data_IF_550696984705
#
_entry.id   IF_550696984705
#
_cell.length_a   1.000
_cell.length_b   1.000
_cell.length_c   1.000
_cell.angle_alpha   90.00
_cell.angle_beta   90.00
_cell.angle_gamma   90.00
#
_symmetry.space_group_name_H-M   'P 1'
#
loop_
_entity.id
_entity.type
_entity.pdbx_description
1 polymer ?
#
# COMPACT_ATOMS: atom_id res chain seq x y z
N UNK A 1 -39.11 42.74 15.12
CA UNK A 1 -38.52 41.55 13.81
C UNK A 1 -37.09 42.37 13.58
N UNK A 2 -36.69 43.60 13.47
CA UNK A 2 -35.01 43.63 13.58
C UNK A 2 -34.10 43.02 14.66
N UNK A 3 -34.16 42.72 15.62
CA UNK A 3 -33.77 41.49 16.66
C UNK A 3 -33.74 40.69 15.99
N UNK A 4 -35.02 39.79 15.34
CA UNK A 4 -34.91 38.24 15.17
C UNK A 4 -34.41 38.09 13.69
N UNK A 5 -34.18 39.27 12.67
CA UNK A 5 -33.35 38.70 11.55
C UNK A 5 -31.86 39.12 11.82
N UNK A 6 -31.25 39.57 12.79
CA UNK A 6 -29.91 39.79 13.58
C UNK A 6 -29.64 38.56 14.10
N UNK A 7 -30.57 38.04 15.03
CA UNK A 7 -29.82 36.20 15.69
C UNK A 7 -30.47 35.41 14.44
N UNK A 8 -31.08 35.47 13.31
CA UNK A 8 -31.27 34.46 12.49
C UNK A 8 -29.78 34.48 11.62
N UNK A 9 -29.26 35.94 10.91
CA UNK A 9 -28.18 36.39 9.98
C UNK A 9 -26.76 35.77 10.79
N UNK A 10 -26.66 35.79 12.47
CA UNK A 10 -25.57 35.64 13.32
C UNK A 10 -25.53 33.71 13.41
N UNK A 11 -26.63 33.31 13.24
CA UNK A 11 -26.64 31.53 13.99
C UNK A 11 -26.33 30.91 12.58
N UNK A 12 -26.91 32.01 11.29
CA UNK A 12 -26.45 31.10 9.77
C UNK A 12 -24.87 31.37 9.54
N UNK A 13 -24.44 32.24 9.99
CA UNK A 13 -22.64 32.28 9.64
C UNK A 13 -22.01 31.56 10.70
N UNK A 14 -22.71 31.49 12.00
CA UNK A 14 -21.74 30.23 12.86
C UNK A 14 -21.69 28.88 12.26
N UNK A 15 -23.34 28.15 11.53
CA UNK A 15 -23.01 27.34 11.02
C UNK A 15 -22.14 27.09 10.00
N UNK A 16 -21.78 28.22 9.20
CA UNK A 16 -21.01 28.50 7.83
C UNK A 16 -19.33 28.15 8.23
N UNK A 17 -19.12 29.18 9.33
CA UNK A 17 -17.80 28.54 9.86
C UNK A 17 -17.57 27.34 10.31
N UNK A 18 -18.25 26.45 11.01
CA UNK A 18 -18.19 25.12 11.09
C UNK A 18 -17.92 24.19 10.37
N UNK A 19 -18.22 24.23 8.92
CA UNK A 19 -18.42 23.47 7.89
C UNK A 19 -17.29 23.54 7.28
N UNK A 20 -15.88 24.66 7.60
CA UNK A 20 -14.96 24.58 7.02
C UNK A 20 -13.75 23.94 7.71
N UNK A 21 -13.91 23.68 9.01
CA UNK A 21 -12.99 22.70 9.86
C UNK A 21 -12.88 21.92 10.09
N UNK A 22 -13.22 21.01 9.41
CA UNK A 22 -13.19 19.48 8.80
C UNK A 22 -12.46 19.20 7.74
N UNK A 23 -10.88 19.78 7.58
CA UNK A 23 -10.15 18.79 6.42
C UNK A 23 -9.31 18.14 6.88
N UNK A 24 -9.78 16.96 7.63
CA UNK A 24 -8.76 15.71 8.19
C UNK A 24 -7.67 15.92 7.42
N UNK A 25 -6.28 16.22 8.40
CA UNK A 25 -5.23 16.42 8.13
C UNK A 25 -4.34 15.13 7.31
N UNK A 26 -4.49 15.08 6.23
CA UNK A 26 -3.69 14.39 5.11
C UNK A 26 -2.45 14.52 4.81
N UNK A 27 -1.89 14.88 6.17
CA UNK A 27 -0.45 15.06 5.90
C UNK A 27 -0.06 13.57 6.17
N UNK A 28 1.24 13.80 5.34
CA UNK A 28 2.31 12.21 5.20
C UNK A 28 3.36 12.76 5.08
N UNK A 29 4.68 12.29 6.00
CA UNK A 29 6.01 12.25 6.11
C UNK A 29 6.20 11.99 4.55
N UNK A 30 5.97 10.26 3.70
CA UNK A 30 6.26 10.01 2.33
C UNK A 30 5.08 10.01 1.81
N UNK A 31 5.09 10.01 0.51
CA UNK A 31 3.87 10.22 -0.58
C UNK A 31 4.98 9.03 -1.64
N UNK A 32 4.12 8.12 -2.12
CA UNK A 32 4.86 7.21 -2.89
C UNK A 32 3.54 7.42 -4.38
N UNK A 33 4.02 7.41 -5.27
CA UNK A 33 3.27 7.86 -6.68
C UNK A 33 3.88 6.27 -7.54
N UNK A 34 2.68 5.18 -7.35
CA UNK A 34 2.83 3.65 -8.16
C UNK A 34 3.15 3.64 -7.07
N UNK A 35 2.28 1.97 -7.14
CA UNK A 35 2.06 0.85 -6.23
C UNK A 35 2.96 -0.27 -7.11
N UNK A 36 4.14 -0.26 -7.82
CA UNK A 36 4.37 -1.39 -8.50
C UNK A 36 5.15 -2.32 -7.00
N UNK A 37 6.38 -2.50 -7.56
CA UNK A 37 6.94 -3.58 -6.55
C UNK A 37 7.70 -2.65 -5.77
N UNK A 38 8.76 -1.70 -6.17
CA UNK A 38 9.39 -0.64 -5.49
C UNK A 38 9.17 0.18 -4.96
N UNK A 39 7.38 0.33 -5.37
CA UNK A 39 6.84 1.53 -4.63
C UNK A 39 6.18 0.60 -3.07
N UNK A 40 5.94 0.17 -3.62
CA UNK A 40 5.27 -0.94 -2.30
C UNK A 40 5.96 -1.15 -1.46
N UNK A 41 7.76 -1.88 -1.76
CA UNK A 41 8.84 -1.59 -0.78
C UNK A 41 9.53 -0.73 -0.26
N UNK A 42 9.44 0.27 -0.97
CA UNK A 42 9.87 1.57 -0.61
C UNK A 42 8.59 2.35 0.63
N UNK A 43 7.55 2.14 0.57
CA UNK A 43 6.52 2.36 1.39
C UNK A 43 6.67 1.15 2.81
N UNK A 44 6.73 0.14 2.94
CA UNK A 44 7.36 -0.78 3.48
C UNK A 44 8.28 -0.02 4.44
N UNK A 45 9.18 0.40 3.66
CA UNK A 45 10.49 0.48 4.27
C UNK A 45 10.65 2.02 5.28
N UNK A 46 10.00 3.04 4.52
CA UNK A 46 9.38 4.20 5.32
C UNK A 46 8.92 4.11 6.40
N UNK A 47 7.55 3.47 6.53
CA UNK A 47 6.80 2.81 7.57
C UNK A 47 7.63 2.30 8.65
N UNK A 48 9.13 1.16 8.28
CA UNK A 48 9.05 0.56 9.72
C UNK A 48 10.30 1.73 9.88
N UNK A 49 10.69 2.50 9.21
CA UNK A 49 11.62 3.62 9.82
C UNK A 49 10.49 4.75 10.41
N UNK A 50 9.24 4.59 11.06
CA UNK A 50 8.21 5.28 11.50
C UNK A 50 7.90 6.57 10.68
N UNK A 51 7.92 6.70 9.83
CA UNK A 51 7.26 7.49 8.87
C UNK A 51 5.99 7.32 8.29
N UNK A 52 5.23 8.48 8.26
CA UNK A 52 3.58 8.15 8.21
C UNK A 52 3.78 8.30 6.24
N UNK A 53 3.21 7.32 6.05
CA UNK A 53 3.60 6.65 4.78
C UNK A 53 2.32 6.73 4.01
N UNK A 54 2.21 7.17 2.49
CA UNK A 54 1.43 6.63 1.88
C UNK A 54 1.08 6.34 0.12
N UNK A 55 0.70 5.38 -0.34
CA UNK A 55 1.08 4.92 -1.82
C UNK A 55 -0.27 5.56 -2.40
N UNK A 56 0.29 6.08 -3.52
CA UNK A 56 -0.89 6.09 -4.79
C UNK A 56 -0.68 5.18 -5.23
N UNK A 57 -1.64 4.33 -5.66
CA UNK A 57 -2.05 3.08 -6.77
C UNK A 57 -3.32 3.44 -7.84
N UNK A 58 -3.26 3.78 -9.13
CA UNK A 58 -3.90 3.68 -9.75
C UNK A 58 -5.01 2.40 -10.02
N UNK A 59 -4.36 1.52 -9.64
CA UNK A 59 -4.92 -0.56 -9.73
C UNK A 59 -5.38 -0.16 -7.98
N UNK A 60 -6.76 -1.53 -8.25
CA UNK A 60 -6.88 -2.44 -7.09
C UNK A 60 -5.92 -3.21 -6.08
N UNK A 61 -4.54 -3.48 -7.24
CA UNK A 61 -3.97 -4.40 -6.80
C UNK A 61 -2.42 -3.49 -6.46
N UNK A 62 -1.67 -4.18 -5.36
CA UNK A 62 -0.46 -3.45 -5.26
C UNK A 62 0.33 -4.64 -5.87
N UNK A 63 1.78 -4.39 -5.88
CA UNK A 63 2.58 -4.99 -6.57
C UNK A 63 3.62 -4.91 -8.27
N UNK A 64 2.53 -4.21 -8.99
CA UNK A 64 2.54 -3.72 -10.42
C UNK A 64 2.35 -5.21 -11.08
N UNK A 65 3.79 -5.08 -12.05
CA UNK A 65 4.17 -6.03 -13.39
C UNK A 65 4.15 -7.40 -12.21
N UNK A 66 4.51 -7.85 -10.94
CA UNK A 66 4.68 -8.70 -10.28
C UNK A 66 3.00 -9.33 -10.05
N UNK A 67 1.82 -8.51 -10.31
CA UNK A 67 0.49 -8.94 -9.87
C UNK A 67 -0.19 -8.10 -11.05
N UNK A 68 -0.54 -6.84 -11.18
CA UNK A 68 -1.70 -6.04 -11.77
C UNK A 68 -1.24 -6.62 -13.36
N UNK A 69 -0.29 -6.35 -13.63
CA UNK A 69 0.29 -7.20 -15.21
C UNK A 69 0.64 -8.38 -15.63
N UNK A 70 -0.20 -9.17 -14.42
CA UNK A 70 0.45 -10.60 -14.24
C UNK A 70 1.73 -11.28 -14.56
N UNK A 71 3.02 -10.92 -14.92
CA UNK A 71 4.23 -10.94 -15.05
C UNK A 71 4.24 -11.15 -13.60
N UNK A 72 4.03 -12.64 -13.10
CA UNK A 72 4.52 -13.41 -11.41
C UNK A 72 5.20 -14.14 -11.03
N UNK A 73 6.26 -13.65 -12.28
CA UNK A 73 7.80 -14.55 -12.54
C UNK A 73 8.96 -13.71 -11.99
N UNK A 74 9.73 -14.33 -11.02
CA UNK A 74 11.14 -13.21 -10.49
C UNK A 74 11.97 -14.40 -10.85
N UNK A 75 12.73 -13.86 -11.99
CA UNK A 75 13.54 -14.17 -13.19
C UNK A 75 15.12 -14.35 -12.63
N UNK A 76 15.60 -12.96 -11.19
CA UNK A 76 17.05 -12.62 -11.19
C UNK A 76 17.49 -13.00 -10.25
N UNK A 77 18.31 -12.36 -9.46
CA UNK A 77 18.95 -12.87 -8.34
C UNK A 77 18.19 -13.47 -7.02
N UNK A 78 17.31 -14.54 -7.44
CA UNK A 78 16.03 -15.75 -6.56
C UNK A 78 16.74 -16.06 -5.62
N UNK A 79 18.25 -16.34 -5.44
CA UNK A 79 18.91 -17.12 -3.94
C UNK A 79 19.17 -15.94 -3.08
N UNK A 80 19.14 -14.50 -3.09
CA UNK A 80 19.14 -13.87 -2.43
C UNK A 80 18.61 -14.02 -1.22
N UNK A 81 18.99 -14.25 0.08
CA UNK A 81 18.23 -14.57 0.88
C UNK A 81 17.26 -13.83 1.84
N UNK A 82 18.30 -12.35 2.28
CA UNK A 82 17.44 -11.60 3.10
C UNK A 82 17.12 -10.12 2.22
N UNK A 83 17.04 -9.00 3.14
CA UNK A 83 16.35 -7.65 2.78
C UNK A 83 14.91 -7.85 2.11
N UNK A 84 13.96 -6.61 1.53
CA UNK A 84 12.45 -6.92 1.14
C UNK A 84 12.37 -8.12 0.62
N UNK A 85 13.31 -8.72 -0.42
CA UNK A 85 12.92 -9.66 -1.30
C UNK A 85 13.11 -10.49 -1.18
N UNK A 86 13.82 -11.02 0.18
CA UNK A 86 13.66 -12.35 0.95
C UNK A 86 12.44 -12.65 2.06
N UNK A 87 11.57 -11.47 2.49
CA UNK A 87 10.62 -11.26 3.47
C UNK A 87 9.84 -11.63 2.50
N UNK A 88 9.44 -10.57 0.70
CA UNK A 88 8.36 -11.36 0.27
C UNK A 88 8.44 -13.16 -0.36
N UNK A 89 9.63 -13.27 -0.85
CA UNK A 89 10.16 -14.57 -0.71
C UNK A 89 8.98 -15.82 -0.04
N UNK A 90 9.94 -15.22 1.87
CA UNK A 90 9.38 -16.09 2.89
C UNK A 90 7.96 -16.27 2.64
N UNK A 91 7.17 -14.82 2.33
CA UNK A 91 5.90 -14.85 2.47
C UNK A 91 4.92 -15.60 1.63
N UNK A 92 5.44 -15.88 0.27
CA UNK A 92 5.02 -16.69 -0.45
C UNK A 92 5.21 -18.27 -0.20
N UNK A 93 6.48 -18.78 0.03
CA UNK A 93 6.36 -19.91 0.60
C UNK A 93 5.80 -20.34 1.86
N UNK A 94 5.49 -19.71 2.96
CA UNK A 94 4.04 -19.57 3.82
C UNK A 94 2.75 -19.90 3.34
N UNK A 95 2.44 -19.62 2.30
CA UNK A 95 1.33 -19.78 1.58
C UNK A 95 1.09 -20.94 0.78
N UNK A 96 2.49 -21.27 -0.13
CA UNK A 96 2.67 -22.33 -0.93
C UNK A 96 3.19 -23.64 -0.36
N UNK A 97 3.56 -23.71 0.96
CA UNK A 97 4.06 -25.02 2.24
C UNK A 97 5.61 -25.02 1.63
N UNK A 98 5.88 -24.04 1.02
CA UNK A 98 7.32 -24.30 0.75
C UNK A 98 7.86 -23.30 -0.19
N UNK A 99 9.44 -23.34 -0.21
CA UNK A 99 10.17 -22.81 -0.91
C UNK A 99 10.27 -23.55 -2.57
N UNK A 100 10.41 -24.92 -1.94
CA UNK A 100 10.38 -25.43 -3.22
C UNK A 100 8.42 -25.43 -4.51
N UNK A 101 7.85 -25.41 -3.58
CA UNK A 101 6.73 -24.79 -4.44
C UNK A 101 6.70 -23.95 -5.98
N UNK A 102 7.55 -22.68 -5.18
CA UNK A 102 8.08 -21.75 -6.14
C UNK A 102 8.22 -22.14 -7.25
N UNK A 103 9.20 -23.54 -7.63
CA UNK A 103 9.84 -23.95 -8.77
C UNK A 103 9.24 -24.91 -9.90
N UNK A 104 7.92 -24.42 -10.24
CA UNK A 104 7.16 -24.80 -10.82
C UNK A 104 7.13 -25.01 -12.14
N UNK A 105 7.48 -24.05 -13.08
CA UNK A 105 7.90 -23.58 -13.99
C UNK A 105 9.46 -23.49 -14.49
N UNK A 106 9.26 -23.72 -16.09
CA UNK A 106 11.06 -23.55 -16.50
C UNK A 106 11.26 -22.44 -16.89
N UNK A 107 10.70 -21.16 -16.82
CA UNK A 107 10.69 -19.58 -16.82
C UNK A 107 11.56 -19.07 -15.32
N UNK A 108 11.04 -19.54 -14.34
CA UNK A 108 11.85 -19.04 -13.11
C UNK A 108 11.69 -20.13 -12.21
N UNK A 109 12.48 -19.52 -10.99
CA UNK A 109 12.72 -20.17 -9.51
C UNK A 109 11.54 -19.97 -8.99
N UNK A 110 11.31 -18.78 -9.04
CA UNK A 110 9.89 -18.33 -7.71
C UNK A 110 8.95 -17.58 -9.05
N UNK A 111 7.79 -18.58 -8.53
CA UNK A 111 6.55 -18.31 -9.68
C UNK A 111 5.55 -18.21 -8.65
N UNK A 112 4.41 -17.55 -8.57
CA UNK A 112 3.27 -17.67 -7.63
C UNK A 112 2.05 -17.24 -8.38
N UNK A 113 1.33 -17.31 -8.44
CA UNK A 113 -0.44 -16.44 -9.23
C UNK A 113 -0.17 -14.51 -8.58
N UNK A 114 -0.71 -14.28 -9.63
CA UNK A 114 -0.51 -12.35 -9.45
C UNK A 114 -1.73 -12.19 -8.28
N UNK A 115 -2.70 -13.10 -8.13
CA UNK A 115 -3.73 -12.63 -6.88
C UNK A 115 -2.84 -12.96 -5.52
N UNK A 116 -2.08 -13.70 -5.29
CA UNK A 116 -0.81 -14.48 -4.06
C UNK A 116 -0.17 -13.23 -3.71
N UNK A 117 0.58 -12.24 -5.09
CA UNK A 117 1.22 -11.33 -4.87
C UNK A 117 0.78 -10.51 -4.30
N UNK A 118 -0.43 -9.88 -5.00
CA UNK A 118 -1.16 -9.02 -4.66
C UNK A 118 -1.79 -8.93 -2.86
N UNK A 119 -2.20 -10.33 -2.55
CA UNK A 119 -2.50 -10.38 -0.89
C UNK A 119 -1.16 -10.33 -0.20
N UNK A 120 0.07 -10.75 -0.22
CA UNK A 120 1.57 -11.03 -0.04
C UNK A 120 1.44 -9.22 0.00
N UNK A 121 1.68 -8.43 -0.63
CA UNK A 121 1.88 -7.10 -0.63
C UNK A 121 1.02 -6.30 0.28
N UNK A 122 -0.34 -6.21 -0.21
CA UNK A 122 -1.22 -5.39 0.70
C UNK A 122 -1.49 -6.06 2.56
N UNK A 123 -1.19 -6.96 2.84
CA UNK A 123 -1.08 -7.26 4.30
C UNK A 123 0.43 -7.16 4.72
N UNK A 124 1.32 -7.14 3.72
CA UNK A 124 2.29 -6.36 4.51
C UNK A 124 2.36 -5.49 4.36
N UNK A 125 2.32 -3.95 3.32
CA UNK A 125 1.64 -2.89 3.79
C UNK A 125 1.17 -2.61 5.05
N UNK A 126 -0.03 -3.15 4.86
CA UNK A 126 -1.06 -3.05 6.13
C UNK A 126 -0.85 -3.21 7.70
N UNK A 127 0.29 -4.40 7.15
CA UNK A 127 1.02 -4.63 9.02
C UNK A 127 1.78 -3.62 9.24
N UNK A 128 2.23 -2.81 8.74
CA UNK A 128 3.21 -1.41 9.47
C UNK A 128 2.33 -0.19 9.55
N UNK A 129 1.24 -0.01 8.99
CA UNK A 129 0.86 0.93 9.33
C UNK A 129 -0.15 1.37 10.65
N UNK A 130 0.64 1.42 11.40
CA UNK A 130 -0.12 1.56 12.89
C UNK A 130 0.34 3.26 12.81
#
# INVERSE_FOLDING_TARGET
MKNLLQTLCGLFLVVFYSSCMNSGDNRVDVLIVGGGASGVTSGIQAARMGANTLILEETTWLGGMLTSAGVSAVDGNYRLPAGLWGEFKNRLSDYYGGLDSLKTGWVSNVLFEPSVGNRSFTKWYRQKRI
#
